data_IF_303206441413
#
_entry.id   IF_303206441413
#
_cell.length_a   1.000
_cell.length_b   1.000
_cell.length_c   1.000
_cell.angle_alpha   90.00
_cell.angle_beta   90.00
_cell.angle_gamma   90.00
#
_symmetry.space_group_name_H-M   'P 1'
#
loop_
_entity.id
_entity.type
_entity.pdbx_description
1 polymer ?
#
# COMPACT_ATOMS: atom_id res chain seq x y z
N UNK A 1 46.71 -52.42 43.99
CA UNK A 1 45.64 -52.74 44.95
C UNK A 1 44.82 -52.03 44.08
N UNK A 2 43.89 -51.73 43.21
CA UNK A 2 42.93 -53.36 42.78
C UNK A 2 41.43 -52.79 43.64
N UNK A 3 40.15 -52.26 43.06
CA UNK A 3 38.79 -52.80 42.99
C UNK A 3 37.95 -51.74 44.21
N UNK A 4 37.20 -51.22 44.09
CA UNK A 4 36.02 -51.37 43.08
C UNK A 4 34.85 -50.45 42.83
N UNK A 5 34.06 -50.32 42.29
CA UNK A 5 32.60 -50.18 41.50
C UNK A 5 31.72 -50.91 42.54
N UNK A 6 30.53 -50.63 42.99
CA UNK A 6 29.46 -51.35 42.46
C UNK A 6 27.99 -50.42 41.91
N UNK A 7 27.42 -50.84 40.90
CA UNK A 7 26.42 -50.74 40.45
C UNK A 7 25.00 -50.79 41.06
N UNK A 8 23.51 -50.24 40.64
CA UNK A 8 22.47 -51.08 40.32
C UNK A 8 21.97 -51.39 41.90
N UNK A 9 20.31 -50.90 42.42
CA UNK A 9 19.68 -51.19 42.68
C UNK A 9 18.06 -50.63 42.34
N UNK A 10 16.90 -51.19 41.57
CA UNK A 10 15.59 -50.96 41.18
C UNK A 10 14.79 -52.18 41.55
N UNK A 11 13.75 -51.99 42.26
CA UNK A 11 12.62 -51.44 41.82
C UNK A 11 11.49 -50.70 42.54
N UNK A 12 10.44 -50.03 42.63
CA UNK A 12 9.31 -50.01 42.63
C UNK A 12 8.31 -49.56 42.12
N UNK A 13 7.37 -50.41 41.71
CA UNK A 13 5.83 -50.02 40.96
C UNK A 13 5.16 -49.89 41.99
N UNK A 14 4.09 -48.85 41.59
CA UNK A 14 2.99 -48.53 42.62
C UNK A 14 2.09 -48.25 41.61
N UNK A 15 0.62 -48.72 41.15
CA UNK A 15 -0.25 -48.68 40.63
C UNK A 15 -1.31 -48.07 41.25
N UNK A 16 -2.21 -47.76 40.33
CA UNK A 16 -4.02 -47.58 40.49
C UNK A 16 -4.37 -46.11 40.88
N UNK A 17 -5.16 -45.06 40.54
CA UNK A 17 -6.69 -45.20 40.35
C UNK A 17 -6.80 -44.50 38.96
N UNK A 18 -7.51 -45.15 37.66
CA UNK A 18 -8.97 -45.35 38.01
C UNK A 18 -10.21 -44.45 37.73
N UNK A 19 -10.29 -44.28 36.74
CA UNK A 19 -11.29 -43.54 36.49
C UNK A 19 -12.04 -43.84 34.75
N UNK A 20 -12.78 -44.94 34.85
CA UNK A 20 -13.77 -45.42 33.99
C UNK A 20 -14.80 -44.44 33.24
N UNK A 21 -15.02 -44.45 32.21
CA UNK A 21 -16.60 -43.90 31.44
C UNK A 21 -17.66 -44.68 31.34
N UNK A 22 -17.93 -43.58 31.54
CA UNK A 22 -19.69 -43.32 31.35
C UNK A 22 -20.38 -42.53 31.35
N UNK A 23 -21.24 -41.45 30.95
CA UNK A 23 -22.22 -41.58 29.96
C UNK A 23 -22.54 -40.92 28.84
N UNK A 24 -23.50 -40.89 28.09
CA UNK A 24 -23.82 -40.32 26.99
C UNK A 24 -24.78 -39.08 27.72
N UNK A 25 -25.77 -38.14 26.90
CA UNK A 25 -26.49 -37.03 26.65
C UNK A 25 -27.43 -37.72 25.38
N UNK A 26 -28.71 -38.57 25.78
CA UNK A 26 -29.93 -38.17 24.72
C UNK A 26 -30.71 -36.98 25.14
N UNK A 27 -30.90 -36.63 23.42
CA UNK A 27 -32.50 -36.34 23.08
C UNK A 27 -32.87 -34.99 23.74
N UNK A 28 -33.55 -33.96 23.29
CA UNK A 28 -33.42 -33.73 21.89
C UNK A 28 -33.93 -31.87 22.10
N UNK A 29 -33.85 -30.62 21.38
CA UNK A 29 -34.69 -29.79 21.14
C UNK A 29 -36.35 -29.60 20.91
N UNK A 30 -37.32 -29.55 21.34
CA UNK A 30 -38.82 -29.00 21.16
C UNK A 30 -38.70 -27.48 20.60
N UNK A 31 -39.09 -27.42 19.23
CA UNK A 31 -40.22 -26.98 18.53
C UNK A 31 -40.40 -25.37 19.13
N UNK A 32 -40.15 -24.45 17.64
CA UNK A 32 -40.94 -23.72 16.66
C UNK A 32 -42.37 -22.42 18.06
N UNK A 33 -41.79 -21.57 17.21
CA UNK A 33 -42.57 -20.25 17.20
C UNK A 33 -41.89 -19.33 16.59
N UNK A 34 -42.01 -18.11 15.71
CA UNK A 34 -43.03 -17.96 14.51
C UNK A 34 -42.79 -16.94 13.86
N UNK A 35 -42.86 -16.89 12.90
CA UNK A 35 -42.69 -15.76 11.51
C UNK A 35 -43.66 -14.59 12.16
N UNK A 36 -43.19 -13.21 11.28
CA UNK A 36 -44.10 -12.92 10.45
C UNK A 36 -43.54 -12.27 9.29
N UNK A 37 -43.92 -12.31 8.15
CA UNK A 37 -43.53 -11.94 6.57
C UNK A 37 -44.91 -10.68 6.67
N UNK A 38 -44.80 -9.52 6.26
CA UNK A 38 -45.29 -8.98 5.30
C UNK A 38 -44.62 -8.48 3.98
N UNK A 39 -44.10 -9.24 2.71
CA UNK A 39 -44.78 -8.40 1.95
C UNK A 39 -44.85 -7.74 0.79
N UNK A 40 -44.43 -7.86 -0.31
CA UNK A 40 -43.57 -6.76 -1.43
C UNK A 40 -44.38 -5.74 -2.04
N UNK A 41 -43.24 -4.77 -2.23
CA UNK A 41 -43.62 -4.00 -3.70
C UNK A 41 -42.50 -3.39 -4.30
N UNK A 42 -42.33 -3.82 -5.53
CA UNK A 42 -42.66 -3.57 -6.50
C UNK A 42 -41.73 -2.40 -7.54
N UNK A 43 -41.32 -2.72 -8.76
CA UNK A 43 -40.60 -1.75 -9.60
C UNK A 43 -41.18 -0.65 -9.64
N UNK A 44 -40.81 0.33 -10.06
CA UNK A 44 -40.90 1.00 -11.77
C UNK A 44 -39.69 1.67 -11.69
N UNK A 45 -39.05 1.19 -12.94
CA UNK A 45 -38.14 2.97 -13.62
C UNK A 45 -39.40 3.04 -14.69
N UNK A 46 -38.74 4.04 -15.35
CA UNK A 46 -39.52 4.74 -16.85
C UNK A 46 -40.00 6.14 -16.15
N UNK A 47 -40.49 7.24 -16.78
CA UNK A 47 -40.01 7.35 -17.99
C UNK A 47 -39.64 9.35 -17.79
N UNK A 48 -39.27 9.75 -18.84
CA UNK A 48 -39.16 11.06 -19.21
C UNK A 48 -40.52 11.61 -19.20
N UNK A 49 -40.64 12.94 -18.76
CA UNK A 49 -41.17 13.78 -19.48
C UNK A 49 -40.46 15.02 -19.71
N UNK A 50 -40.35 15.93 -20.94
CA UNK A 50 -40.32 16.62 -21.71
C UNK A 50 -42.04 17.79 -21.88
N UNK A 51 -41.77 19.10 -21.66
CA UNK A 51 -42.29 20.07 -22.12
C UNK A 51 -41.95 21.58 -21.37
N UNK A 52 -40.87 22.31 -22.24
CA UNK A 52 -41.40 23.32 -23.34
C UNK A 52 -42.09 24.61 -22.67
N UNK A 53 -41.69 25.31 -23.08
CA UNK A 53 -41.97 26.78 -23.62
C UNK A 53 -41.86 28.04 -22.01
N UNK A 54 -41.36 29.39 -21.92
CA UNK A 54 -40.83 30.07 -23.46
C UNK A 54 -40.35 31.38 -23.19
N UNK A 55 -39.44 31.37 -23.78
CA UNK A 55 -38.58 33.04 -24.57
C UNK A 55 -39.46 34.08 -23.93
N UNK A 56 -38.84 35.34 -23.84
CA UNK A 56 -38.43 36.16 -24.63
C UNK A 56 -37.30 36.68 -24.80
N UNK A 57 -36.80 36.81 -25.54
CA UNK A 57 -35.22 37.41 -25.78
C UNK A 57 -35.77 38.93 -26.01
N UNK A 58 -34.95 39.95 -25.85
CA UNK A 58 -34.85 41.00 -26.51
C UNK A 58 -33.26 41.10 -27.25
N UNK A 59 -33.23 41.91 -28.57
CA UNK A 59 -32.65 42.07 -29.40
C UNK A 59 -31.11 42.57 -29.01
N UNK A 60 -30.28 42.39 -29.82
CA UNK A 60 -29.04 43.09 -29.51
C UNK A 60 -28.88 44.66 -29.78
N UNK A 61 -28.15 45.17 -28.85
CA UNK A 61 -27.61 46.61 -28.63
C UNK A 61 -26.25 46.51 -29.24
N UNK A 62 -26.16 46.90 -30.96
CA UNK A 62 -24.76 47.06 -30.91
C UNK A 62 -24.04 48.38 -30.48
N UNK A 63 -22.41 48.09 -30.38
CA UNK A 63 -21.61 49.32 -29.64
C UNK A 63 -20.51 48.49 -30.42
N UNK A 64 -19.76 49.97 -30.78
CA UNK A 64 -19.06 50.13 -31.92
C UNK A 64 -17.75 48.89 -31.76
N UNK A 65 -17.22 48.86 -33.13
CA UNK A 65 -15.67 47.99 -33.58
C UNK A 65 -14.59 48.91 -33.24
N UNK A 66 -14.22 48.58 -32.00
CA UNK A 66 -12.78 49.25 -31.47
C UNK A 66 -11.75 48.59 -32.58
N UNK A 67 -11.02 49.72 -33.57
CA UNK A 67 -10.21 48.82 -34.33
C UNK A 67 -8.77 48.34 -33.60
N UNK A 68 -8.77 47.21 -33.41
CA UNK A 68 -7.37 46.73 -32.74
C UNK A 68 -6.54 46.73 -33.84
N UNK A 69 -5.79 47.83 -33.31
CA UNK A 69 -4.40 47.66 -33.83
C UNK A 69 -3.57 46.33 -34.00
N UNK A 70 -2.70 46.17 -34.99
CA UNK A 70 -2.20 44.85 -35.17
C UNK A 70 -0.75 44.37 -33.98
N UNK A 71 -1.39 43.98 -32.58
CA UNK A 71 -0.15 43.27 -32.23
C UNK A 71 0.94 42.78 -33.02
N UNK A 72 2.02 43.04 -33.24
CA UNK A 72 3.28 42.00 -33.68
C UNK A 72 3.04 41.41 -32.99
N UNK A 73 3.44 40.54 -33.26
CA UNK A 73 3.60 38.67 -32.62
C UNK A 73 5.16 39.07 -32.46
N UNK A 74 5.60 39.27 -30.99
CA UNK A 74 6.47 39.11 -30.52
C UNK A 74 6.90 37.71 -30.39
N UNK A 75 8.02 37.37 -31.26
CA UNK A 75 8.26 35.96 -31.34
C UNK A 75 8.50 35.40 -29.98
N UNK A 76 7.65 34.29 -29.79
CA UNK A 76 7.75 33.26 -28.63
C UNK A 76 9.13 32.98 -28.17
N UNK A 77 9.62 33.14 -27.28
CA UNK A 77 11.10 32.57 -26.89
C UNK A 77 11.11 31.56 -27.61
N UNK A 78 11.91 30.99 -28.53
CA UNK A 78 12.60 29.54 -29.15
C UNK A 78 12.91 28.82 -27.49
N UNK A 79 11.79 27.80 -27.66
CA UNK A 79 12.35 26.36 -26.91
C UNK A 79 13.64 26.36 -26.97
N UNK A 80 14.67 26.34 -26.13
CA UNK A 80 15.43 26.40 -26.03
C UNK A 80 16.29 24.88 -26.49
N UNK A 81 16.74 24.31 -27.20
CA UNK A 81 17.16 23.35 -28.20
C UNK A 81 17.95 22.40 -27.38
N UNK A 82 17.50 20.77 -26.89
CA UNK A 82 17.80 20.33 -26.45
C UNK A 82 19.21 19.99 -26.26
N UNK A 83 19.97 20.28 -25.22
CA UNK A 83 21.45 19.94 -25.17
C UNK A 83 21.47 18.50 -25.01
N UNK A 84 22.34 18.11 -26.72
CA UNK A 84 22.00 16.98 -26.93
C UNK A 84 22.80 15.21 -26.08
N UNK A 85 22.41 15.25 -25.25
CA UNK A 85 22.83 14.46 -24.45
C UNK A 85 21.70 13.25 -24.18
N UNK A 86 22.37 12.33 -24.57
CA UNK A 86 20.97 11.02 -24.92
C UNK A 86 20.81 10.87 -23.40
N UNK A 87 19.58 10.59 -23.01
CA UNK A 87 18.81 10.19 -21.93
C UNK A 87 18.71 8.93 -22.04
N UNK A 88 18.58 7.97 -20.49
CA UNK A 88 18.55 6.82 -20.46
C UNK A 88 17.09 6.70 -20.67
N UNK A 89 16.31 5.38 -21.78
CA UNK A 89 15.28 5.70 -21.79
C UNK A 89 14.22 5.26 -20.51
N UNK A 90 14.50 4.22 -19.39
CA UNK A 90 14.12 3.91 -18.24
C UNK A 90 14.95 4.21 -17.08
N UNK A 91 14.04 5.94 -17.23
CA UNK A 91 15.06 6.13 -15.39
C UNK A 91 14.61 5.78 -14.59
N UNK A 92 13.75 4.88 -14.81
CA UNK A 92 12.90 3.82 -13.01
C UNK A 92 14.17 2.66 -13.20
N UNK A 93 14.71 2.56 -12.17
CA UNK A 93 15.26 1.65 -12.55
C UNK A 93 14.96 -0.04 -11.54
N UNK A 94 14.33 0.78 -10.05
CA UNK A 94 13.30 -0.75 -9.39
C UNK A 94 12.70 0.51 -9.11
N UNK A 95 11.25 -0.10 -8.73
CA UNK A 95 9.94 0.09 -7.97
C UNK A 95 9.11 -1.10 -7.71
N UNK A 96 8.90 -1.23 -6.34
CA UNK A 96 8.09 -2.11 -5.85
C UNK A 96 6.75 -1.47 -4.75
N UNK A 97 5.85 -2.31 -4.28
CA UNK A 97 5.24 -2.12 -2.97
C UNK A 97 5.84 -2.58 -1.83
N UNK A 98 5.44 -2.26 -0.73
CA UNK A 98 6.35 -2.63 -0.17
C UNK A 98 4.81 -2.36 1.42
N UNK A 99 4.58 -3.54 2.23
CA UNK A 99 3.49 -3.18 3.47
C UNK A 99 4.23 -3.21 4.65
N UNK A 100 3.43 -2.37 5.03
CA UNK A 100 4.54 -1.71 7.27
C UNK A 100 3.59 -3.18 7.57
N UNK A 101 4.43 -4.16 8.15
CA UNK A 101 3.47 -4.91 9.02
C UNK A 101 3.36 -4.71 10.13
N UNK A 102 2.13 -4.94 10.58
CA UNK A 102 1.80 -4.27 11.99
C UNK A 102 2.18 -5.17 13.42
N UNK A 103 2.95 -6.24 13.63
CA UNK A 103 3.54 -7.55 13.89
C UNK A 103 5.08 -7.61 13.55
N UNK A 104 5.51 -8.44 14.40
CA UNK A 104 6.30 -9.87 14.36
C UNK A 104 5.53 -11.02 14.42
N UNK A 105 5.93 -11.77 13.05
CA UNK A 105 5.80 -13.11 13.24
C UNK A 105 6.97 -14.25 13.45
N UNK A 106 6.71 -15.60 13.73
CA UNK A 106 7.29 -16.78 13.64
C UNK A 106 6.84 -17.76 13.15
N UNK A 107 7.74 -18.36 12.24
CA UNK A 107 6.47 -19.77 11.49
C UNK A 107 7.48 -20.51 12.02
N UNK A 108 6.22 -21.91 12.96
CA UNK A 108 6.29 -22.81 12.99
C UNK A 108 5.53 -24.23 12.63
N UNK A 109 5.92 -25.25 13.31
CA UNK A 109 5.64 -26.11 12.78
C UNK A 109 4.46 -26.77 14.25
N UNK A 110 3.13 -26.71 13.66
CA UNK A 110 2.49 -27.29 14.74
C UNK A 110 1.05 -28.47 14.08
N UNK A 111 1.07 -29.72 14.55
CA UNK A 111 0.41 -30.76 14.18
C UNK A 111 0.99 -31.34 12.83
N UNK A 112 2.49 -30.91 11.96
CA UNK A 112 3.14 -31.00 11.03
C UNK A 112 2.94 -30.06 10.03
N UNK A 113 1.91 -29.15 10.60
CA UNK A 113 2.01 -27.73 9.23
C UNK A 113 2.68 -26.85 9.66
N UNK A 114 3.30 -26.26 8.49
CA UNK A 114 4.21 -24.93 8.82
C UNK A 114 2.86 -23.83 8.95
N UNK A 115 2.94 -22.69 9.91
CA UNK A 115 2.29 -21.89 10.63
C UNK A 115 2.77 -20.63 10.66
N UNK A 116 2.32 -19.35 10.62
CA UNK A 116 2.71 -18.05 10.74
C UNK A 116 1.94 -18.16 12.19
N UNK A 117 2.95 -17.63 13.62
CA UNK A 117 2.66 -17.26 14.72
C UNK A 117 2.84 -15.82 14.91
N UNK A 118 1.93 -14.52 15.28
CA UNK A 118 1.95 -13.50 15.73
C UNK A 118 2.71 -13.69 16.94
N UNK A 119 3.99 -12.94 17.21
CA UNK A 119 4.70 -12.93 18.31
C UNK A 119 4.39 -11.84 19.17
N UNK A 120 4.18 -10.91 18.47
CA UNK A 120 4.57 -8.96 18.92
C UNK A 120 3.99 -8.72 17.82
N UNK A 121 2.61 -7.23 18.10
CA UNK A 121 2.48 -6.46 17.89
C UNK A 121 3.18 -5.19 18.24
N UNK A 122 3.36 -4.00 17.10
CA UNK A 122 4.48 -3.59 17.35
C UNK A 122 3.79 -2.41 18.29
N UNK A 123 4.83 -1.51 18.92
CA UNK A 123 4.09 -0.17 19.99
C UNK A 123 3.45 0.57 19.40
N UNK A 124 3.85 1.13 17.82
CA UNK A 124 3.43 2.21 17.75
C UNK A 124 2.08 2.13 16.10
N UNK A 125 1.29 0.96 16.98
CA UNK A 125 0.05 0.55 15.66
C UNK A 125 -0.99 0.45 16.87
N UNK A 126 -1.98 1.49 16.13
CA UNK A 126 -3.37 1.32 16.18
C UNK A 126 -3.86 -0.29 15.97
N UNK A 127 -4.33 -0.62 16.83
CA UNK A 127 -5.01 -2.41 16.74
C UNK A 127 -6.39 -1.81 16.00
N UNK A 128 -6.72 -0.94 16.41
CA UNK A 128 -8.56 -0.50 16.07
C UNK A 128 -8.15 -0.58 14.73
N UNK A 129 -7.31 0.53 13.98
CA UNK A 129 -7.12 0.25 12.40
C UNK A 129 -6.56 -0.15 11.61
N UNK A 130 -5.84 -1.75 11.87
CA UNK A 130 -5.40 -2.72 11.65
C UNK A 130 -6.92 -3.85 11.06
N UNK A 131 -7.41 -4.18 12.43
CA UNK A 131 -8.06 -4.84 12.73
C UNK A 131 -8.35 -5.31 14.21
N UNK A 132 -9.58 -5.15 14.85
CA UNK A 132 -9.79 -6.01 16.29
C UNK A 132 -9.29 -6.92 16.88
N UNK A 133 -9.27 -8.04 16.03
CA UNK A 133 -9.32 -9.33 16.44
C UNK A 133 -7.85 -9.80 16.46
N UNK A 134 -6.57 -8.55 16.21
CA UNK A 134 -5.18 -8.53 15.93
C UNK A 134 -4.23 -9.04 17.38
N UNK A 135 -4.16 -10.33 17.90
CA UNK A 135 -3.53 -10.14 18.87
C UNK A 135 -2.31 -11.14 18.91
N UNK A 136 -2.00 -10.98 20.16
CA UNK A 136 -0.22 -11.58 20.18
C UNK A 136 -0.42 -13.23 20.39
N UNK A 137 -0.13 -14.26 19.93
CA UNK A 137 0.19 -15.81 19.74
C UNK A 137 -1.45 -16.03 19.05
N UNK A 138 -1.92 -15.25 17.86
CA UNK A 138 -2.36 -15.83 17.19
C UNK A 138 -1.70 -16.31 15.67
N UNK A 139 -2.29 -17.73 15.14
CA UNK A 139 -2.01 -18.67 14.34
C UNK A 139 -3.00 -18.06 13.31
N UNK A 140 -2.08 -17.57 12.30
CA UNK A 140 -2.43 -17.66 10.52
C UNK A 140 -2.47 -18.83 9.94
N UNK A 141 -3.18 -19.21 9.45
CA UNK A 141 -3.55 -19.60 7.83
C UNK A 141 -3.34 -19.15 6.73
N UNK A 142 -3.63 -18.01 6.25
CA UNK A 142 -4.17 -18.37 5.24
C UNK A 142 -3.94 -16.77 5.00
N UNK A 143 -4.05 -16.21 3.91
CA UNK A 143 -3.77 -14.47 3.17
C UNK A 143 -4.63 -14.31 2.21
N UNK A 144 -5.60 -13.94 1.53
CA UNK A 144 -6.95 -13.81 0.68
C UNK A 144 -7.30 -15.25 0.13
N UNK A 145 -7.07 -16.14 0.86
CA UNK A 145 -7.40 -17.79 0.25
C UNK A 145 -6.28 -18.54 0.33
N UNK A 146 -4.94 -17.90 0.12
CA UNK A 146 -3.82 -18.36 -0.05
C UNK A 146 -2.72 -18.77 1.11
N UNK A 147 -2.56 -20.00 1.52
CA UNK A 147 -1.67 -20.25 2.53
C UNK A 147 -0.57 -20.05 2.60
N UNK A 148 -0.16 -19.52 4.11
CA UNK A 148 0.99 -18.99 4.25
C UNK A 148 2.09 -19.92 4.15
N UNK A 149 1.61 -21.50 4.20
CA UNK A 149 3.13 -22.27 3.92
C UNK A 149 3.29 -21.87 2.60
N UNK A 150 1.96 -21.26 1.43
CA UNK A 150 2.39 -21.65 0.49
C UNK A 150 3.62 -20.33 0.32
N UNK A 151 3.41 -19.10 0.59
CA UNK A 151 4.05 -18.00 0.60
C UNK A 151 5.44 -17.66 1.34
N UNK A 152 5.61 -18.75 2.69
CA UNK A 152 6.81 -18.77 3.32
C UNK A 152 6.48 -17.80 4.77
N UNK A 153 5.57 -16.77 4.68
CA UNK A 153 5.17 -15.81 5.38
C UNK A 153 4.08 -14.94 5.17
N UNK A 154 3.68 -14.45 6.00
CA UNK A 154 2.19 -13.39 5.84
C UNK A 154 2.74 -12.11 5.10
N UNK A 155 3.74 -11.60 5.65
CA UNK A 155 4.52 -10.50 4.75
C UNK A 155 4.10 -11.01 2.94
N UNK A 156 4.65 -12.11 2.98
CA UNK A 156 4.90 -12.31 1.71
C UNK A 156 3.53 -12.72 0.75
N UNK A 157 2.82 -12.91 1.82
CA UNK A 157 1.08 -13.30 1.25
C UNK A 157 0.70 -12.43 1.27
N UNK A 158 0.81 -11.32 2.11
CA UNK A 158 0.00 -10.18 1.79
C UNK A 158 0.78 -9.33 0.56
N UNK A 159 2.10 -9.75 0.66
CA UNK A 159 2.39 -8.23 -0.75
C UNK A 159 1.91 -9.04 -2.19
N UNK A 160 2.00 -10.52 -2.21
CA UNK A 160 1.43 -10.93 -3.41
C UNK A 160 0.11 -10.91 -3.57
N UNK A 161 -1.04 -10.58 -2.31
CA UNK A 161 -2.12 -10.50 -2.69
C UNK A 161 -2.73 -9.39 -2.61
N UNK A 162 -1.66 -7.82 -2.71
CA UNK A 162 -1.92 -6.68 -2.10
C UNK A 162 -2.59 -6.00 -3.32
N UNK A 163 -3.49 -5.64 -2.95
CA UNK A 163 -4.09 -3.59 -3.98
C UNK A 163 -4.35 -2.83 -3.17
N UNK A 164 -3.50 -1.82 -3.71
CA UNK A 164 -3.34 -0.59 -2.44
C UNK A 164 -4.52 0.40 -2.87
N UNK A 165 -5.54 0.62 -1.85
CA UNK A 165 -6.52 1.39 -2.44
C UNK A 165 -5.96 3.39 -2.41
N UNK A 166 -6.94 4.00 -2.68
CA UNK A 166 -6.64 4.92 -2.75
C UNK A 166 -6.12 6.18 -1.56
N UNK A 167 -6.27 5.72 -0.62
CA UNK A 167 -5.65 5.99 1.09
C UNK A 167 -4.48 5.33 1.12
N UNK A 168 -3.57 4.63 0.31
CA UNK A 168 -2.56 4.31 0.99
C UNK A 168 -2.54 2.73 1.75
N UNK A 169 -3.67 2.18 1.74
CA UNK A 169 -3.90 0.80 2.53
C UNK A 169 -4.12 0.08 1.88
N UNK A 170 -3.88 -1.20 2.21
CA UNK A 170 -4.09 -2.66 1.83
C UNK A 170 -4.97 -3.48 2.76
N UNK A 171 -6.49 -3.76 2.14
CA UNK A 171 -6.67 -4.51 3.00
C UNK A 171 -6.69 -5.90 2.19
N UNK A 172 -6.70 -7.07 3.39
CA UNK A 172 -6.43 -8.08 3.03
C UNK A 172 -7.39 -9.45 4.12
N UNK A 173 -8.34 -9.80 3.65
CA UNK A 173 -8.69 -11.32 4.40
C UNK A 173 -7.69 -12.35 4.91
N UNK A 174 -7.76 -11.99 6.59
CA UNK A 174 -6.72 -13.18 6.67
C UNK A 174 -7.76 -14.19 7.61
N UNK A 175 -7.24 -15.62 7.49
CA UNK A 175 -7.71 -16.94 8.24
C UNK A 175 -6.48 -16.81 9.47
N UNK A 176 -7.27 -16.92 10.58
CA UNK A 176 -6.64 -16.97 11.97
C UNK A 176 -7.31 -18.17 12.85
N UNK A 177 -6.52 -18.45 13.88
CA UNK A 177 -7.18 -18.85 15.12
C UNK A 177 -6.14 -18.23 16.64
N UNK A 178 -7.09 -18.42 17.46
CA UNK A 178 -6.22 -18.34 18.79
C UNK A 178 -6.76 -19.35 19.63
N UNK A 179 -6.34 -19.66 20.74
CA UNK A 179 -6.02 -21.05 21.61
C UNK A 179 -7.22 -21.97 21.25
N UNK A 180 -8.39 -21.32 21.31
CA UNK A 180 -9.72 -22.62 20.82
C UNK A 180 -9.25 -23.64 19.64
N UNK A 181 -8.17 -22.80 18.86
CA UNK A 181 -7.90 -23.49 17.33
C UNK A 181 -9.43 -23.75 16.73
N UNK A 182 -10.05 -22.94 16.64
CA UNK A 182 -11.23 -22.56 16.15
C UNK A 182 -11.07 -21.63 14.76
N UNK A 183 -10.87 -22.05 13.76
CA UNK A 183 -10.72 -20.70 12.55
C UNK A 183 -11.60 -20.17 12.11
N UNK A 184 -11.61 -18.37 12.21
CA UNK A 184 -12.03 -17.26 12.49
C UNK A 184 -11.35 -16.44 10.99
N UNK A 185 -11.88 -15.64 10.64
CA UNK A 185 -11.87 -14.59 9.37
C UNK A 185 -11.93 -13.24 9.83
N UNK A 186 -10.63 -12.58 9.71
CA UNK A 186 -10.69 -10.89 9.77
C UNK A 186 -10.18 -10.04 8.76
N UNK A 187 -10.56 -9.10 8.81
CA UNK A 187 -10.10 -8.07 7.62
C UNK A 187 -8.47 -7.26 8.91
N UNK A 188 -7.88 -7.90 7.44
CA UNK A 188 -6.53 -7.24 8.21
C UNK A 188 -6.27 -6.04 7.05
N UNK A 189 -6.02 -4.30 7.56
CA UNK A 189 -5.39 -3.41 6.85
C UNK A 189 -3.98 -3.16 7.16
N UNK A 190 -2.78 -3.04 6.50
CA UNK A 190 -1.73 -2.72 6.25
C UNK A 190 -1.40 -1.53 5.31
N UNK A 191 -0.14 -0.72 5.92
CA UNK A 191 0.01 0.52 5.47
C UNK A 191 0.75 0.22 4.16
N UNK A 192 0.77 0.56 2.71
CA UNK A 192 1.56 0.33 1.61
C UNK A 192 2.31 1.56 0.99
N UNK A 193 3.36 1.42 0.87
CA UNK A 193 4.65 2.23 0.75
C UNK A 193 5.24 1.56 -0.65
N UNK A 194 5.29 2.65 -1.63
CA UNK A 194 5.88 2.60 -2.50
C UNK A 194 7.13 2.96 -2.72
N UNK A 195 7.93 1.76 -3.17
CA UNK A 195 9.22 2.19 -2.78
C UNK A 195 9.90 2.17 -4.46
N UNK A 196 10.64 3.61 -4.76
CA UNK A 196 11.19 3.73 -5.91
C UNK A 196 12.96 4.37 -5.71
N UNK A 197 13.43 3.53 -6.79
CA UNK A 197 14.95 3.76 -7.26
C UNK A 197 15.10 4.18 -8.45
N UNK A 198 15.84 5.64 -8.39
CA UNK A 198 15.93 6.44 -9.91
C UNK A 198 17.36 5.71 -10.45
N UNK A 199 17.57 5.45 -12.02
CA UNK A 199 19.03 5.45 -12.75
C UNK A 199 19.90 5.99 -11.95
N UNK A 200 19.57 7.67 -11.74
CA UNK A 200 20.78 8.68 -11.36
C UNK A 200 20.78 8.28 -9.67
N UNK A 201 20.50 7.42 -8.97
CA UNK A 201 20.90 7.14 -8.10
C UNK A 201 20.08 7.71 -6.67
N UNK A 202 19.23 8.44 -6.71
CA UNK A 202 17.93 9.09 -6.07
C UNK A 202 17.27 7.61 -5.46
N UNK A 203 16.80 8.04 -4.38
CA UNK A 203 16.10 6.38 -3.82
C UNK A 203 14.85 7.95 -3.05
N UNK A 204 13.69 7.25 -3.42
CA UNK A 204 12.37 7.72 -2.82
C UNK A 204 11.66 6.52 -2.15
N UNK A 205 10.47 7.22 -1.38
CA UNK A 205 9.05 6.13 -0.88
C UNK A 205 8.17 7.18 -0.96
N UNK A 206 7.14 6.64 -1.54
CA UNK A 206 5.61 7.03 -1.71
C UNK A 206 4.56 7.03 -0.82
N UNK A 207 4.04 7.05 0.50
CA UNK A 207 3.22 6.80 1.32
C UNK A 207 2.38 7.81 1.29
N UNK A 208 1.10 7.58 2.00
CA UNK A 208 -0.05 8.46 2.49
C UNK A 208 0.33 8.52 3.91
N UNK A 209 0.65 10.26 4.03
CA UNK A 209 0.47 11.23 5.68
C UNK A 209 -0.76 11.53 5.60
N UNK A 210 -1.16 12.06 6.94
CA UNK A 210 -2.35 12.60 7.08
C UNK A 210 -3.59 12.45 6.04
N UNK A 211 -3.64 11.18 4.86
CA UNK A 211 -4.41 10.96 3.80
C UNK A 211 -3.88 12.01 2.58
N UNK A 212 -2.92 12.26 2.75
CA UNK A 212 -2.18 12.42 1.23
C UNK A 212 -1.11 12.25 1.07
N UNK A 213 -1.17 11.71 -0.10
CA UNK A 213 0.51 10.88 -0.74
C UNK A 213 1.29 11.57 -0.86
N UNK A 214 3.11 11.17 -0.20
CA UNK A 214 3.79 11.76 0.01
C UNK A 214 4.90 11.31 -0.23
N UNK A 215 5.78 12.12 -1.41
CA UNK A 215 7.26 11.24 -1.45
C UNK A 215 8.32 11.70 -1.24
N UNK A 216 8.58 10.91 -0.36
CA UNK A 216 10.13 11.22 0.38
C UNK A 216 11.27 11.10 -0.02
N UNK A 217 12.55 11.37 -0.07
CA UNK A 217 13.65 11.22 -0.67
C UNK A 217 14.72 9.88 0.03
N UNK A 218 14.57 9.06 0.02
CA UNK A 218 15.57 8.40 1.79
C UNK A 218 17.05 7.94 1.47
N UNK A 219 17.04 8.05 -0.39
CA UNK A 219 18.72 7.78 -0.39
C UNK A 219 19.12 8.79 -0.82
N UNK A 220 20.26 9.18 -1.42
CA UNK A 220 20.97 10.35 -2.76
C UNK A 220 22.34 9.52 -2.83
N UNK A 221 22.54 8.50 -3.65
CA UNK A 221 23.90 7.71 -4.16
C UNK A 221 24.62 8.95 -5.07
N UNK A 222 24.55 9.21 -5.90
CA UNK A 222 25.38 9.99 -6.97
C UNK A 222 24.63 11.57 -6.30
N UNK A 223 25.35 11.99 -5.31
CA UNK A 223 25.22 13.60 -5.19
C UNK A 223 25.47 14.58 -6.15
N UNK A 224 26.27 14.62 -7.19
CA UNK A 224 26.70 15.58 -8.32
C UNK A 224 25.87 15.54 -8.98
N UNK A 225 25.14 14.75 -8.77
CA UNK A 225 23.69 14.57 -9.93
C UNK A 225 22.43 15.30 -9.53
N UNK A 226 22.16 16.17 -8.40
CA UNK A 226 21.10 16.00 -7.50
C UNK A 226 21.54 17.32 -6.05
N UNK A 227 20.39 18.19 -6.14
CA UNK A 227 20.86 19.13 -4.97
C UNK A 227 19.61 18.39 -3.67
N UNK A 228 18.93 17.56 -4.23
CA UNK A 228 18.17 16.58 -3.54
C UNK A 228 18.84 16.12 -1.83
N UNK A 229 18.54 16.02 -1.07
CA UNK A 229 18.86 15.35 0.07
C UNK A 229 17.61 14.28 0.72
N UNK A 230 18.70 13.40 1.59
CA UNK A 230 17.58 12.73 2.56
C UNK A 230 16.95 13.52 3.41
N UNK A 231 15.23 12.91 3.46
CA UNK A 231 13.99 13.94 4.18
C UNK A 231 13.60 14.88 3.62
N UNK A 232 13.91 15.64 2.08
CA UNK A 232 12.87 16.33 1.57
C UNK A 232 12.08 15.19 0.92
N UNK A 233 10.88 16.19 1.23
CA UNK A 233 9.71 15.61 0.33
C UNK A 233 9.10 16.86 -0.40
N UNK A 234 9.40 15.78 -2.22
CA UNK A 234 8.86 16.17 -3.12
C UNK A 234 7.11 16.36 -3.19
N UNK A 235 6.73 17.53 -3.81
CA UNK A 235 4.88 17.83 -3.61
C UNK A 235 5.04 18.19 -5.38
N UNK A 236 6.03 19.02 -6.03
CA UNK A 236 5.88 19.51 -7.59
C UNK A 236 6.58 19.38 -8.65
N UNK A 237 6.87 18.45 -9.92
CA UNK A 237 7.97 18.94 -10.82
C UNK A 237 7.67 19.88 -10.88
N UNK A 238 8.72 21.00 -11.49
CA UNK A 238 8.23 22.35 -11.95
C UNK A 238 8.50 22.43 -13.43
N UNK A 239 9.62 21.17 -13.96
CA UNK A 239 9.61 21.36 -15.52
C UNK A 239 8.17 20.70 -16.38
N UNK A 240 7.80 19.75 -15.98
CA UNK A 240 6.77 19.50 -16.52
C UNK A 240 5.21 19.76 -15.85
N UNK A 241 5.08 20.41 -14.37
CA UNK A 241 4.08 21.07 -13.85
C UNK A 241 2.90 20.13 -13.22
N UNK A 242 3.60 18.75 -13.53
CA UNK A 242 3.16 17.62 -12.55
C UNK A 242 2.80 17.87 -10.75
N UNK A 243 1.97 17.23 -10.46
CA UNK A 243 2.03 17.58 -8.57
C UNK A 243 2.41 16.02 -8.11
N UNK A 244 3.22 15.42 -7.47
CA UNK A 244 3.42 14.77 -7.02
C UNK A 244 2.21 14.11 -5.52
N UNK A 245 1.64 13.94 -6.51
CA UNK A 245 0.44 13.67 -5.24
C UNK A 245 -0.71 12.96 -4.97
N UNK A 246 -0.18 11.49 -6.12
CA UNK A 246 -0.43 10.21 -6.17
C UNK A 246 0.87 8.94 -6.29
N UNK A 247 0.53 7.86 -6.47
CA UNK A 247 1.62 6.40 -5.73
C UNK A 247 2.37 6.32 -7.33
N UNK A 248 2.41 7.09 -8.39
CA UNK A 248 2.85 6.79 -9.35
C UNK A 248 3.11 8.51 -10.58
N UNK A 249 2.78 9.18 -9.35
CA UNK A 249 2.99 10.61 -10.32
C UNK A 249 4.72 10.72 -10.49
N UNK A 250 5.52 10.06 -9.75
CA UNK A 250 6.83 10.30 -9.71
C UNK A 250 7.50 9.79 -11.17
N UNK A 251 7.40 8.33 -11.64
CA UNK A 251 7.21 7.76 -12.84
C UNK A 251 6.49 8.27 -13.58
N UNK A 252 5.46 8.73 -14.07
CA UNK A 252 4.62 9.66 -15.31
C UNK A 252 5.64 10.73 -15.34
N UNK A 253 5.94 11.95 -14.21
CA UNK A 253 6.95 12.56 -14.69
C UNK A 253 8.69 12.22 -15.11
N UNK A 254 8.93 10.89 -14.99
CA UNK A 254 10.10 10.90 -15.84
C UNK A 254 9.95 10.41 -16.30
N UNK A 255 8.65 9.48 -17.49
CA UNK A 255 8.36 9.50 -18.74
C UNK A 255 8.25 10.70 -19.33
N UNK A 256 7.33 11.74 -19.35
CA UNK A 256 7.78 13.09 -19.15
C UNK A 256 8.82 13.44 -19.73
N UNK A 257 9.83 13.48 -18.97
CA UNK A 257 11.16 14.19 -18.86
C UNK A 257 12.05 13.47 -20.22
N UNK A 258 11.79 12.04 -20.36
CA UNK A 258 12.14 11.71 -21.59
C UNK A 258 11.48 12.15 -22.80
N UNK A 259 10.64 11.70 -22.72
CA UNK A 259 9.43 12.03 -24.07
C UNK A 259 10.00 13.39 -24.45
N UNK A 260 10.54 14.43 -23.57
CA UNK A 260 10.67 15.83 -23.87
C UNK A 260 12.16 16.11 -24.20
N UNK A 261 12.77 15.41 -24.12
CA UNK A 261 14.40 15.34 -23.69
C UNK A 261 14.95 16.15 -23.10
N UNK A 262 14.45 16.24 -21.94
CA UNK A 262 14.99 17.22 -20.74
C UNK A 262 15.53 16.64 -19.82
N UNK A 263 16.43 16.86 -19.95
CA UNK A 263 18.05 15.78 -19.04
C UNK A 263 18.38 16.59 -17.61
N UNK A 264 17.25 17.79 -17.56
CA UNK A 264 17.10 18.16 -15.72
C UNK A 264 16.24 19.04 -15.83
N UNK A 265 15.83 18.75 -14.13
CA UNK A 265 14.00 18.99 -13.69
C UNK A 265 14.72 19.53 -12.70
N UNK A 266 13.69 20.63 -11.39
CA UNK A 266 13.53 20.61 -11.03
C UNK A 266 12.45 20.93 -10.04
N UNK A 267 12.62 20.07 -9.01
CA UNK A 267 11.61 19.58 -7.84
C UNK A 267 11.08 20.91 -7.29
N UNK A 268 9.77 21.29 -6.70
CA UNK A 268 9.24 22.37 -5.22
C UNK A 268 9.13 21.15 -4.64
N UNK A 269 9.97 21.45 -3.17
CA UNK A 269 9.98 20.41 -2.29
C UNK A 269 10.14 21.02 -0.82
N UNK A 270 9.69 20.38 0.18
CA UNK A 270 9.67 21.00 2.05
C UNK A 270 10.66 20.31 2.33
N UNK A 271 11.95 21.20 2.68
CA UNK A 271 12.96 20.82 3.62
C UNK A 271 13.24 21.63 4.79
N UNK A 272 13.26 20.92 5.75
CA UNK A 272 13.42 21.58 7.43
C UNK A 272 12.33 22.22 7.21
N UNK A 273 10.71 21.47 7.36
CA UNK A 273 9.50 22.34 7.08
C UNK A 273 9.63 23.83 6.43
N UNK A 274 9.99 23.34 5.41
CA UNK A 274 10.14 25.38 4.35
C UNK A 274 10.12 24.82 3.09
N UNK A 275 9.48 25.64 2.05
CA UNK A 275 9.58 25.65 0.78
C UNK A 275 11.00 25.55 0.14
N UNK A 276 11.23 24.67 -0.70
CA UNK A 276 12.62 24.73 -1.10
C UNK A 276 13.05 24.27 -2.55
N UNK A 277 13.58 24.59 -3.49
CA UNK A 277 13.91 24.00 -5.20
C UNK A 277 15.08 23.65 -4.83
N UNK A 278 14.87 21.83 -5.69
CA UNK A 278 16.14 21.12 -5.93
C UNK A 278 16.04 20.51 -7.07
N UNK A 279 17.67 20.95 -7.95
CA UNK A 279 17.47 20.46 -9.63
C UNK A 279 18.06 19.04 -8.95
N UNK A 280 17.42 17.88 -10.10
CA UNK A 280 18.32 17.08 -10.45
C UNK A 280 18.29 16.57 -11.73
N UNK A 281 19.57 15.95 -12.12
CA UNK A 281 19.66 15.51 -13.68
C UNK A 281 19.18 14.11 -13.88
N UNK A 282 18.71 14.04 -15.12
CA UNK A 282 18.42 12.33 -15.38
C UNK A 282 19.76 11.69 -15.65
N UNK A 283 19.43 10.15 -15.45
CA UNK A 283 20.81 9.09 -16.03
C UNK A 283 20.59 9.15 -17.43
N UNK A 284 22.11 8.96 -18.10
CA UNK A 284 22.17 9.82 -19.49
C UNK A 284 22.87 8.22 -19.81
N UNK A 285 22.76 7.89 -21.18
CA UNK A 285 23.55 6.69 -21.66
C UNK A 285 24.66 6.26 -21.62
N UNK A 286 25.21 5.36 -20.80
CA UNK A 286 26.46 5.15 -20.38
C UNK A 286 27.46 5.11 -21.93
N UNK A 287 28.69 5.90 -22.42
CA UNK A 287 29.26 5.43 -23.82
C UNK A 287 29.23 6.42 -24.52
N UNK A 288 28.84 8.21 -24.76
CA UNK A 288 29.56 9.05 -25.56
C UNK A 288 30.56 10.27 -24.57
#
# INVERSE_FOLDING_TARGET
TAVAEPAADAPQETAATDTAAETAPETAPETAAAAPEPAPVETASTEVEETAAADPTPAPEVVPEVAAEPIAEEPAPAVAAASGVALLENQVGFAAWDAKMPFLEDNRIIGGKRVAVILRILPDVDVASVGDWLANGLIVYSVNGVDVQQSGSITTAVLNAMRVDPDGKARVVVQYAGSSLEQQTGLMTVTATRLISLANGVNLSVSTIDGEWRSVVTAVNAPNATTLRVGDTLFRDKTTGVALDGPTSLEAIMTSLVESGTATTDFAIIRDNKLADATMQLAVKAGQ
#
